data_IF_361954526578
#
_entry.id   IF_361954526578
#
_cell.length_a   1.000
_cell.length_b   1.000
_cell.length_c   1.000
_cell.angle_alpha   90.00
_cell.angle_beta   90.00
_cell.angle_gamma   90.00
#
_symmetry.space_group_name_H-M   'P 1'
#
loop_
_entity.id
_entity.type
_entity.pdbx_description
1 polymer ?
#
# COMPACT_ATOMS: atom_id res chain seq x y z
N UNK A 1 72.68 -3.98 -2.80
CA UNK A 1 71.85 -5.16 -2.11
C UNK A 1 70.85 -4.33 -1.07
N UNK A 2 71.30 -3.20 -0.42
CA UNK A 2 70.13 -2.54 0.50
C UNK A 2 68.92 -2.17 -0.46
N UNK A 3 67.95 -1.93 -1.29
CA UNK A 3 67.30 -1.77 -1.72
C UNK A 3 65.96 -2.40 -2.36
N UNK A 4 66.25 -3.94 -2.86
CA UNK A 4 65.56 -4.80 -2.82
C UNK A 4 64.89 -5.70 -1.48
N UNK A 5 65.18 -5.38 -0.58
CA UNK A 5 65.38 -5.47 0.90
C UNK A 5 63.52 -4.73 1.68
N UNK A 6 63.92 -3.81 1.18
CA UNK A 6 62.89 -2.10 1.49
C UNK A 6 61.62 -2.94 0.50
N UNK A 7 62.05 -2.48 -0.58
CA UNK A 7 61.00 -2.87 -1.44
C UNK A 7 60.02 -4.21 -1.65
N UNK A 8 60.67 -5.23 -1.58
CA UNK A 8 59.98 -7.02 -0.80
C UNK A 8 58.86 -6.40 0.86
N UNK A 9 60.02 -5.51 1.78
CA UNK A 9 58.84 -5.16 2.64
C UNK A 9 57.91 -4.63 2.27
N UNK A 10 57.93 -3.37 1.60
CA UNK A 10 56.81 -2.23 1.74
C UNK A 10 55.88 -3.15 0.95
N UNK A 11 55.87 -4.28 -0.19
CA UNK A 11 55.04 -4.78 -0.93
C UNK A 11 54.10 -6.19 -0.03
N UNK A 12 55.01 -6.20 1.19
CA UNK A 12 54.59 -7.53 1.89
C UNK A 12 53.38 -6.83 2.94
N UNK A 13 53.67 -5.83 3.17
CA UNK A 13 53.00 -4.61 4.19
C UNK A 13 51.84 -4.17 3.51
N UNK A 14 51.60 -3.97 1.89
CA UNK A 14 50.59 -3.80 1.37
C UNK A 14 49.54 -4.36 1.15
N UNK A 15 50.29 -5.92 1.15
CA UNK A 15 49.59 -7.26 0.91
C UNK A 15 49.29 -7.74 2.24
N UNK A 16 49.70 -7.50 3.27
CA UNK A 16 49.04 -7.71 4.50
C UNK A 16 47.44 -6.65 4.91
N UNK A 17 47.70 -5.66 4.37
CA UNK A 17 46.99 -4.46 4.89
C UNK A 17 45.62 -5.00 3.96
N UNK A 18 45.53 -5.24 2.75
CA UNK A 18 44.53 -5.62 1.62
C UNK A 18 44.02 -6.79 2.24
N UNK A 19 44.48 -8.22 2.50
CA UNK A 19 43.74 -9.14 3.48
C UNK A 19 43.36 -8.70 4.65
N UNK A 20 43.88 -8.17 5.66
CA UNK A 20 42.80 -7.71 6.48
C UNK A 20 41.89 -7.03 6.45
N UNK A 21 41.44 -6.19 5.17
CA UNK A 21 40.30 -4.81 4.69
C UNK A 21 39.28 -5.91 4.12
N UNK A 22 40.37 -7.14 3.30
CA UNK A 22 39.39 -8.22 3.13
C UNK A 22 38.17 -8.98 3.84
N UNK A 23 39.19 -9.66 5.00
CA UNK A 23 38.48 -10.47 5.91
C UNK A 23 37.60 -9.47 6.55
N UNK A 24 37.86 -7.79 6.99
CA UNK A 24 37.05 -7.41 7.60
C UNK A 24 35.88 -7.04 6.81
N UNK A 25 35.75 -7.08 5.66
CA UNK A 25 34.87 -6.93 4.38
C UNK A 25 33.69 -8.32 4.59
N UNK A 26 34.21 -9.64 4.71
CA UNK A 26 34.03 -10.68 5.08
C UNK A 26 33.16 -11.05 6.35
N UNK A 27 33.87 -10.64 6.67
CA UNK A 27 33.44 -10.37 8.12
C UNK A 27 31.78 -9.51 8.21
N UNK A 28 31.74 -8.07 8.21
CA UNK A 28 30.61 -7.74 7.49
C UNK A 28 29.39 -8.65 7.14
N UNK A 29 29.84 -9.31 5.95
CA UNK A 29 28.65 -9.86 4.89
C UNK A 29 28.51 -10.95 5.97
N UNK A 30 29.16 -11.35 6.79
CA UNK A 30 28.78 -12.26 7.46
C UNK A 30 27.62 -12.33 8.53
N UNK A 31 28.31 -10.94 9.40
CA UNK A 31 27.56 -10.17 10.18
C UNK A 31 26.09 -9.27 9.55
N UNK A 32 25.96 -9.51 7.99
CA UNK A 32 24.57 -8.80 7.69
C UNK A 32 23.68 -10.32 7.02
N UNK A 33 24.56 -11.44 7.36
CA UNK A 33 24.14 -12.62 6.68
C UNK A 33 23.28 -12.96 8.06
N UNK A 34 24.01 -13.13 9.40
CA UNK A 34 23.40 -12.64 10.53
C UNK A 34 21.87 -12.46 10.91
N UNK A 35 22.28 -10.83 10.58
CA UNK A 35 20.59 -10.01 10.50
C UNK A 35 20.32 -10.39 9.63
N UNK A 36 19.90 -10.65 8.58
CA UNK A 36 18.77 -11.55 7.76
C UNK A 36 18.25 -12.59 8.45
N UNK A 37 19.09 -13.77 9.01
CA UNK A 37 18.51 -14.74 9.41
C UNK A 37 17.70 -14.49 10.80
N UNK A 38 17.86 -13.57 11.52
CA UNK A 38 17.19 -12.95 12.78
C UNK A 38 16.00 -12.26 11.80
N UNK A 39 15.76 -11.24 10.90
CA UNK A 39 15.05 -10.96 10.53
C UNK A 39 13.72 -11.75 9.93
N UNK A 40 14.49 -12.52 9.12
CA UNK A 40 13.67 -14.05 8.21
C UNK A 40 12.73 -14.83 9.51
N UNK A 41 13.41 -14.81 10.88
CA UNK A 41 13.15 -15.72 11.72
C UNK A 41 11.53 -14.68 12.59
N UNK A 42 11.93 -13.27 12.50
CA UNK A 42 11.19 -12.34 13.17
C UNK A 42 9.97 -12.67 12.43
N UNK A 43 9.85 -12.53 10.80
CA UNK A 43 8.86 -12.48 10.08
C UNK A 43 8.05 -13.82 10.37
N UNK A 44 8.53 -14.97 10.30
CA UNK A 44 7.77 -16.00 10.29
C UNK A 44 7.71 -16.11 11.76
N UNK A 45 7.97 -15.88 12.28
CA UNK A 45 7.47 -16.48 13.83
C UNK A 45 7.16 -15.15 15.05
N UNK A 46 6.29 -14.28 14.50
CA UNK A 46 5.95 -12.73 15.35
C UNK A 46 5.82 -12.83 16.25
N UNK A 47 5.15 -14.26 16.82
CA UNK A 47 4.48 -14.60 18.24
C UNK A 47 6.16 -15.01 19.67
N UNK A 48 6.90 -15.54 18.94
CA UNK A 48 8.36 -15.51 19.28
C UNK A 48 9.15 -14.58 18.80
N UNK A 49 9.07 -13.19 18.90
CA UNK A 49 9.71 -11.99 18.81
C UNK A 49 9.32 -10.74 19.13
N UNK A 50 7.64 -10.47 18.90
CA UNK A 50 7.27 -9.21 19.44
C UNK A 50 6.72 -9.11 21.03
N UNK A 51 6.85 -9.86 21.77
CA UNK A 51 7.22 -9.98 23.28
C UNK A 51 8.60 -9.63 23.34
N UNK A 52 9.41 -9.11 23.20
CA UNK A 52 10.82 -8.86 23.15
C UNK A 52 10.47 -7.39 23.62
N UNK A 53 9.56 -6.60 23.49
CA UNK A 53 10.07 -5.21 24.33
C UNK A 53 8.46 -4.97 25.63
N UNK A 54 7.86 -6.06 26.01
CA UNK A 54 6.65 -6.02 27.29
C UNK A 54 6.90 -7.39 27.92
N UNK A 55 7.41 -8.54 27.26
CA UNK A 55 6.47 -9.54 28.21
C UNK A 55 7.32 -11.10 27.74
N UNK A 56 8.90 -11.18 26.98
CA UNK A 56 9.52 -11.99 26.50
C UNK A 56 10.13 -13.25 28.14
N UNK A 57 9.95 -12.81 28.80
CA UNK A 57 10.98 -13.07 30.13
C UNK A 57 9.68 -14.38 30.61
N UNK A 58 8.50 -14.44 30.34
CA UNK A 58 7.90 -15.78 31.02
C UNK A 58 7.48 -16.78 29.76
N UNK A 59 7.35 -16.36 28.78
CA UNK A 59 6.81 -17.81 27.88
C UNK A 59 7.89 -18.22 27.08
N UNK A 60 8.98 -17.76 26.78
CA UNK A 60 10.54 -18.76 26.16
C UNK A 60 11.05 -19.17 27.69
N UNK A 61 10.87 -18.75 28.43
CA UNK A 61 11.66 -19.54 30.04
C UNK A 61 11.16 -20.15 30.00
N UNK A 62 9.64 -20.87 29.23
CA UNK A 62 9.11 -22.37 29.59
C UNK A 62 10.60 -23.48 28.99
N UNK A 63 11.56 -23.10 28.16
CA UNK A 63 12.49 -24.03 28.01
C UNK A 63 13.87 -22.95 27.62
N UNK A 64 14.64 -23.48 28.72
CA UNK A 64 16.23 -22.80 28.02
C UNK A 64 16.99 -23.19 27.42
N UNK A 65 16.89 -24.39 26.88
CA UNK A 65 17.57 -25.19 25.55
C UNK A 65 17.30 -24.16 24.75
N UNK A 66 15.65 -23.71 24.33
CA UNK A 66 15.71 -23.14 22.83
C UNK A 66 15.92 -21.62 23.05
N UNK A 67 15.80 -21.26 24.13
CA UNK A 67 16.44 -19.71 24.22
C UNK A 67 18.37 -19.63 23.91
N UNK A 68 18.93 -21.15 24.24
CA UNK A 68 20.41 -20.93 24.05
C UNK A 68 20.41 -21.27 22.57
N UNK A 69 19.75 -22.34 21.98
CA UNK A 69 19.87 -22.71 20.62
C UNK A 69 19.72 -21.64 19.75
N UNK A 70 18.57 -20.81 20.08
CA UNK A 70 18.13 -19.50 19.35
C UNK A 70 19.72 -18.52 19.55
N UNK A 71 20.28 -18.38 20.14
CA UNK A 71 21.40 -17.74 20.06
C UNK A 71 22.81 -18.04 19.68
N UNK A 72 22.76 -19.68 19.73
CA UNK A 72 23.87 -20.14 19.53
C UNK A 72 23.90 -20.44 18.12
N UNK A 73 23.18 -21.27 17.96
CA UNK A 73 22.81 -21.61 16.45
C UNK A 73 23.03 -20.80 15.01
N UNK A 74 22.38 -19.34 15.00
CA UNK A 74 22.73 -18.83 13.87
C UNK A 74 23.71 -18.19 14.21
N UNK A 75 24.10 -18.06 15.28
CA UNK A 75 25.58 -17.59 15.00
C UNK A 75 26.78 -18.39 15.25
N UNK A 76 26.76 -19.72 15.39
CA UNK A 76 27.50 -21.02 15.32
C UNK A 76 27.66 -21.31 13.56
N UNK A 77 26.54 -21.46 12.84
CA UNK A 77 26.34 -21.79 11.61
C UNK A 77 26.84 -20.41 10.69
N UNK A 78 26.57 -19.52 10.97
CA UNK A 78 27.30 -18.21 9.97
C UNK A 78 28.99 -17.95 10.40
N UNK A 79 29.12 -18.08 11.49
CA UNK A 79 30.09 -17.74 12.11
C UNK A 79 31.10 -18.54 11.49
N UNK A 80 30.85 -19.83 11.25
CA UNK A 80 31.51 -21.23 11.21
C UNK A 80 31.95 -21.00 9.33
N UNK A 81 30.61 -20.85 8.92
CA UNK A 81 30.23 -20.67 7.22
C UNK A 81 31.48 -18.94 6.79
N UNK A 82 31.28 -17.95 7.88
CA UNK A 82 32.24 -17.05 7.47
C UNK A 82 33.97 -17.52 7.77
N UNK A 83 34.13 -17.85 9.01
CA UNK A 83 35.66 -18.32 9.30
C UNK A 83 35.99 -19.57 8.24
N UNK A 84 35.36 -20.28 7.42
CA UNK A 84 36.01 -21.53 6.64
C UNK A 84 35.95 -21.02 5.39
N UNK A 85 35.09 -20.10 4.82
CA UNK A 85 35.14 -19.39 3.63
C UNK A 85 36.27 -18.57 3.31
N UNK A 86 35.77 -17.64 4.47
CA UNK A 86 37.15 -16.48 4.45
C UNK A 86 38.84 -17.34 4.49
N UNK A 87 39.05 -18.01 5.11
CA UNK A 87 40.50 -19.03 5.12
C UNK A 87 40.38 -19.68 3.61
N UNK A 88 39.47 -20.58 3.23
CA UNK A 88 39.38 -20.33 1.30
C UNK A 88 39.62 -19.35 0.61
N UNK A 89 39.19 -18.53 0.94
CA UNK A 89 39.74 -17.31 -0.19
C UNK A 89 40.96 -16.88 0.17
N UNK A 90 42.21 -17.47 1.03
CA UNK A 90 43.08 -16.91 1.58
C UNK A 90 43.45 -15.86 2.34
N UNK A 91 42.00 -15.63 2.64
CA UNK A 91 42.10 -14.24 3.54
C UNK A 91 42.71 -15.07 5.49
N UNK A 92 42.14 -13.71 5.62
CA UNK A 92 41.93 -14.26 7.73
C UNK A 92 40.96 -14.60 8.16
N UNK A 93 40.39 -15.74 8.43
CA UNK A 93 38.97 -16.42 9.29
C UNK A 93 38.83 -15.71 10.45
N UNK A 94 39.87 -15.73 11.05
CA UNK A 94 39.33 -15.08 12.67
C UNK A 94 39.76 -13.63 12.57
N UNK A 95 39.96 -12.95 11.71
CA UNK A 95 39.36 -11.33 11.77
C UNK A 95 38.30 -11.74 11.24
N UNK A 96 37.71 -12.57 10.36
CA UNK A 96 36.65 -11.75 9.45
C UNK A 96 34.99 -12.57 10.75
N UNK A 97 35.94 -13.42 11.19
CA UNK A 97 35.02 -14.30 12.65
C UNK A 97 34.08 -12.91 13.58
N UNK A 98 35.46 -12.37 14.03
CA UNK A 98 35.31 -11.27 15.09
C UNK A 98 34.82 -10.13 14.89
N UNK A 99 35.03 -9.38 13.69
CA UNK A 99 34.16 -8.53 13.36
C UNK A 99 32.83 -8.85 12.80
N UNK A 100 32.77 -9.86 12.46
CA UNK A 100 31.11 -10.33 11.97
C UNK A 100 30.49 -10.19 13.56
N UNK A 101 30.76 -10.82 14.69
CA UNK A 101 30.51 -11.23 16.53
C UNK A 101 30.50 -10.09 16.65
N UNK A 102 31.13 -8.86 16.04
CA UNK A 102 31.26 -7.36 17.13
C UNK A 102 30.24 -6.53 16.46
N UNK A 103 29.93 -6.86 15.04
CA UNK A 103 29.48 -5.90 14.47
C UNK A 103 27.75 -6.29 14.77
N UNK A 104 27.54 -7.59 14.77
CA UNK A 104 26.11 -8.11 15.27
C UNK A 104 26.26 -7.45 17.25
N UNK A 105 27.03 -8.02 17.92
CA UNK A 105 26.87 -7.49 19.42
C UNK A 105 26.49 -6.13 19.48
N UNK A 106 27.44 -5.21 18.80
CA UNK A 106 26.81 -4.05 18.82
C UNK A 106 25.58 -3.32 18.26
N UNK A 107 25.12 -3.98 17.01
CA UNK A 107 23.64 -3.61 16.31
C UNK A 107 22.94 -4.05 17.33
N UNK A 108 22.75 -5.39 17.85
CA UNK A 108 22.14 -5.79 18.66
C UNK A 108 21.70 -5.58 20.12
N UNK A 109 22.86 -5.49 21.03
CA UNK A 109 23.13 -5.18 22.28
C UNK A 109 23.61 -3.69 22.74
N UNK A 110 24.32 -3.06 21.76
CA UNK A 110 25.20 -2.00 21.75
C UNK A 110 23.97 -1.25 22.27
N UNK A 111 22.94 -0.35 21.75
CA UNK A 111 22.23 0.61 22.30
C UNK A 111 21.73 0.36 23.28
N UNK A 112 21.19 -0.93 23.57
CA UNK A 112 20.63 -0.99 25.02
C UNK A 112 21.61 -1.30 26.30
N UNK A 113 22.87 -1.56 25.97
CA UNK A 113 24.05 -1.40 26.80
C UNK A 113 24.14 -0.02 27.10
N UNK A 114 24.40 0.63 25.88
CA UNK A 114 24.66 2.35 25.70
C UNK A 114 23.74 3.14 26.66
N UNK A 115 22.81 2.96 26.53
CA UNK A 115 21.29 3.07 27.09
C UNK A 115 21.49 2.82 28.96
N UNK A 116 21.61 1.68 29.31
CA UNK A 116 22.00 1.10 30.56
C UNK A 116 22.99 1.68 31.16
N UNK A 117 23.89 1.97 30.58
CA UNK A 117 25.33 2.53 31.11
C UNK A 117 25.30 3.71 31.15
N UNK A 118 24.83 5.02 30.33
CA UNK A 118 24.75 6.28 29.99
C UNK A 118 23.48 6.96 30.72
N UNK A 119 22.38 6.50 30.84
CA UNK A 119 21.27 6.95 32.15
C UNK A 119 21.45 6.27 33.23
N UNK A 120 22.76 7.21 33.69
CA UNK A 120 22.43 6.88 35.45
C UNK A 120 21.74 8.70 35.59
N UNK A 121 20.28 8.53 35.92
CA UNK A 121 19.83 9.40 36.69
C UNK A 121 18.15 9.49 36.31
N UNK A 122 17.77 9.07 37.82
CA UNK A 122 16.32 9.72 38.05
C UNK A 122 15.50 8.62 38.11
N UNK A 123 15.49 7.91 39.85
CA UNK A 123 14.14 8.11 40.72
C UNK A 123 13.39 6.33 40.27
N UNK A 124 13.43 5.74 39.33
CA UNK A 124 12.78 4.37 39.14
C UNK A 124 13.96 3.83 39.16
N UNK A 125 13.70 2.49 40.30
CA UNK A 125 14.22 1.08 40.94
C UNK A 125 15.39 0.75 39.96
N UNK A 126 16.64 0.89 40.27
CA UNK A 126 17.74 0.05 39.34
C UNK A 126 17.93 -0.94 39.00
N UNK A 127 17.04 -1.43 38.10
CA UNK A 127 16.69 -3.43 37.53
C UNK A 127 17.82 -3.47 37.51
N UNK A 128 18.33 -4.52 38.17
CA UNK A 128 19.65 -5.46 38.38
C UNK A 128 20.15 -6.09 37.39
N UNK A 129 18.93 -6.42 36.65
CA UNK A 129 18.80 -7.28 35.50
C UNK A 129 19.00 -7.16 33.95
N UNK A 130 19.00 -6.08 33.92
CA UNK A 130 19.02 -5.60 32.54
C UNK A 130 20.48 -5.19 31.55
N UNK A 131 21.52 -4.92 32.40
CA UNK A 131 23.12 -4.96 31.78
C UNK A 131 23.60 -6.32 32.29
N UNK A 132 23.35 -6.78 33.71
CA UNK A 132 23.89 -8.68 33.23
C UNK A 132 23.18 -9.47 32.24
N UNK A 133 21.53 -8.96 31.75
CA UNK A 133 21.34 -9.83 30.38
C UNK A 133 22.00 -9.56 29.08
N UNK A 134 22.38 -8.50 28.92
CA UNK A 134 23.58 -8.13 27.88
C UNK A 134 24.93 -8.39 27.78
N UNK A 135 25.27 -8.18 28.97
CA UNK A 135 26.53 -8.96 29.12
C UNK A 135 26.97 -10.41 29.26
N UNK A 136 25.79 -10.95 29.45
CA UNK A 136 25.80 -12.38 29.39
C UNK A 136 25.15 -13.06 27.81
N UNK A 137 24.81 -12.22 27.31
CA UNK A 137 24.58 -12.33 25.81
C UNK A 137 25.42 -11.91 24.90
N UNK A 138 26.30 -11.24 25.10
CA UNK A 138 28.04 -10.76 24.38
C UNK A 138 28.88 -11.76 24.86
N UNK A 139 28.43 -11.92 26.35
CA UNK A 139 30.02 -13.45 26.38
C UNK A 139 29.21 -14.73 26.03
N UNK A 140 28.07 -15.10 25.81
CA UNK A 140 27.19 -16.51 24.80
C UNK A 140 27.60 -16.12 23.51
N UNK A 141 27.93 -15.07 22.69
CA UNK A 141 28.26 -14.53 21.48
C UNK A 141 29.84 -15.00 21.83
N UNK A 142 30.88 -14.56 22.15
CA UNK A 142 31.95 -15.01 22.44
C UNK A 142 32.11 -16.39 22.81
N UNK A 143 31.45 -16.83 23.61
CA UNK A 143 32.24 -18.57 23.52
C UNK A 143 31.28 -19.28 22.20
N UNK A 144 30.59 -18.74 21.56
CA UNK A 144 30.05 -19.53 20.55
C UNK A 144 31.41 -19.44 19.63
N UNK A 145 31.61 -18.30 18.98
CA UNK A 145 33.12 -17.36 18.90
C UNK A 145 34.06 -18.71 18.71
N UNK A 146 34.18 -18.87 20.15
CA UNK A 146 35.39 -19.77 20.76
C UNK A 146 35.16 -20.98 20.06
N UNK A 147 33.82 -21.74 20.50
CA UNK A 147 33.63 -22.73 19.57
C UNK A 147 33.28 -23.26 17.93
N UNK A 148 33.33 -21.78 17.80
CA UNK A 148 33.31 -22.17 15.80
C UNK A 148 34.56 -22.25 15.62
N UNK A 149 35.98 -21.49 16.54
CA UNK A 149 37.73 -21.69 15.75
C UNK A 149 38.10 -23.14 16.55
N UNK A 150 37.38 -23.75 17.28
CA UNK A 150 37.67 -24.92 17.99
C UNK A 150 37.30 -25.89 16.96
N UNK A 151 35.84 -25.80 16.51
CA UNK A 151 35.33 -26.92 15.67
C UNK A 151 35.72 -26.79 14.37
N UNK A 152 36.18 -25.31 13.83
CA UNK A 152 36.23 -25.14 12.20
C UNK A 152 36.86 -25.81 11.56
N UNK A 153 38.21 -26.48 11.86
CA UNK A 153 38.77 -27.71 11.14
C UNK A 153 38.07 -28.85 10.87
N UNK A 154 37.35 -29.02 12.23
CA UNK A 154 36.41 -30.20 11.84
C UNK A 154 35.45 -30.17 10.70
N UNK A 155 34.39 -29.22 11.40
CA UNK A 155 33.40 -29.07 10.86
C UNK A 155 33.77 -28.48 9.25
N UNK A 156 34.89 -28.22 8.70
CA UNK A 156 34.77 -27.34 7.43
C UNK A 156 34.28 -28.08 6.37
N UNK A 157 34.36 -29.93 6.25
CA UNK A 157 33.85 -30.79 5.11
C UNK A 157 32.32 -30.09 5.43
N UNK A 158 31.49 -29.63 6.22
CA UNK A 158 30.25 -29.20 5.99
C UNK A 158 29.82 -28.23 5.16
N UNK A 159 31.39 -27.05 5.37
CA UNK A 159 30.88 -26.09 4.62
C UNK A 159 31.09 -25.87 3.17
N UNK A 160 30.42 -25.63 2.12
CA UNK A 160 30.51 -25.80 1.19
C UNK A 160 31.62 -24.94 0.66
N UNK A 161 31.67 -25.34 -0.62
CA UNK A 161 33.16 -24.50 -1.16
C UNK A 161 32.44 -22.83 -1.55
N UNK A 162 32.99 -21.81 -1.60
CA UNK A 162 32.57 -20.19 -1.92
C UNK A 162 32.11 -20.39 -3.14
N UNK A 163 32.19 -20.93 -4.30
CA UNK A 163 31.83 -20.88 -5.36
C UNK A 163 30.12 -21.68 -5.44
N UNK A 164 30.36 -22.70 -4.78
CA UNK A 164 29.11 -23.66 -4.94
C UNK A 164 28.10 -22.49 -3.74
N UNK A 165 28.64 -22.05 -2.85
CA UNK A 165 27.49 -21.13 -1.68
C UNK A 165 26.81 -20.21 -3.00
N UNK A 166 27.60 -19.23 -3.55
CA UNK A 166 27.39 -18.63 -4.75
C UNK A 166 26.21 -18.86 -5.68
N UNK A 167 26.52 -20.26 -6.03
CA UNK A 167 25.67 -20.87 -6.81
C UNK A 167 24.55 -21.29 -6.26
N UNK A 168 24.03 -21.75 -5.12
CA UNK A 168 23.09 -22.01 -4.97
C UNK A 168 22.36 -20.58 -4.12
N UNK A 169 23.07 -19.81 -3.34
CA UNK A 169 22.51 -18.14 -3.23
C UNK A 169 22.01 -17.68 -4.20
N UNK A 170 22.07 -17.73 -5.59
CA UNK A 170 21.65 -17.27 -6.74
C UNK A 170 20.48 -18.43 -7.12
N UNK A 171 20.11 -19.54 -7.05
CA UNK A 171 19.31 -20.62 -7.44
C UNK A 171 17.91 -20.27 -6.19
N UNK A 172 18.48 -19.88 -4.85
CA UNK A 172 17.45 -19.16 -3.92
C UNK A 172 17.07 -18.19 -4.03
N UNK A 173 17.41 -17.27 -4.70
CA UNK A 173 17.44 -16.27 -5.20
C UNK A 173 16.28 -16.09 -6.34
N UNK A 174 16.42 -16.46 -6.91
CA UNK A 174 15.39 -17.01 -8.29
C UNK A 174 14.45 -17.94 -8.20
N UNK A 175 14.21 -18.82 -7.16
CA UNK A 175 13.16 -19.35 -6.41
C UNK A 175 12.83 -18.59 -5.63
N UNK A 176 12.88 -17.88 -4.93
CA UNK A 176 12.06 -16.87 -3.97
C UNK A 176 11.19 -16.01 -4.94
N UNK A 177 12.25 -15.55 -5.77
CA UNK A 177 11.30 -13.98 -6.88
C UNK A 177 10.42 -14.82 -7.42
N UNK A 178 10.67 -16.25 -8.02
CA UNK A 178 9.97 -16.66 -9.36
C UNK A 178 8.75 -17.41 -8.00
N UNK A 179 8.67 -17.78 -6.79
CA UNK A 179 7.59 -18.21 -5.82
C UNK A 179 6.85 -17.06 -5.32
N UNK A 180 7.73 -15.67 -5.05
CA UNK A 180 7.05 -14.36 -4.90
C UNK A 180 5.77 -14.13 -5.93
N UNK A 181 6.45 -14.18 -7.47
CA UNK A 181 5.95 -13.84 -8.29
C UNK A 181 4.78 -14.39 -8.61
N UNK A 182 4.75 -15.85 -8.45
CA UNK A 182 3.65 -16.62 -8.84
C UNK A 182 3.35 -16.95 -7.55
N UNK A 183 3.17 -16.69 -6.22
CA UNK A 183 2.28 -16.42 -5.11
C UNK A 183 1.25 -14.91 -5.21
N UNK A 184 2.09 -14.05 -5.84
CA UNK A 184 1.00 -12.54 -6.27
C UNK A 184 -0.11 -13.20 -7.44
N UNK A 185 0.28 -13.99 -8.55
CA UNK A 185 -1.09 -14.42 -9.08
C UNK A 185 -2.21 -14.98 -8.52
N UNK A 186 -1.26 -16.27 -7.27
CA UNK A 186 -1.91 -17.70 -6.94
C UNK A 186 -3.34 -16.44 -5.51
N UNK A 187 -2.42 -15.92 -5.12
CA UNK A 187 -2.98 -15.35 -3.60
C UNK A 187 -4.11 -15.30 -3.55
N UNK A 188 -5.20 -16.05 -3.21
CA UNK A 188 -6.41 -16.08 -3.12
C UNK A 188 -7.09 -14.58 -2.36
N UNK A 189 -8.28 -14.19 -2.65
CA UNK A 189 -9.25 -12.75 -2.43
C UNK A 189 -8.69 -12.72 -0.28
N UNK A 190 -8.44 -11.51 -0.25
CA UNK A 190 -8.10 -11.03 0.86
C UNK A 190 -9.08 -11.76 1.82
N UNK A 191 -9.44 -12.18 3.58
CA UNK A 191 -10.11 -12.69 3.88
C UNK A 191 -11.25 -11.41 4.46
N UNK A 192 -10.63 -10.08 4.54
CA UNK A 192 -11.42 -9.11 4.42
C UNK A 192 -12.08 -8.53 3.44
N UNK A 193 -11.92 -9.15 2.23
CA UNK A 193 -12.75 -8.69 1.17
C UNK A 193 -14.27 -8.97 1.08
N UNK A 194 -14.78 -7.71 0.42
CA UNK A 194 -16.39 -7.66 0.45
C UNK A 194 -17.00 -9.26 -0.09
N UNK A 195 -18.49 -9.36 -0.26
CA UNK A 195 -18.95 -10.40 -0.18
C UNK A 195 -19.28 -10.84 -1.73
N UNK A 196 -19.52 -9.47 -2.18
CA UNK A 196 -19.99 -9.67 -4.00
C UNK A 196 -18.67 -9.43 -4.79
N UNK A 197 -18.77 -10.05 -5.97
CA UNK A 197 -17.54 -9.91 -6.97
C UNK A 197 -17.34 -8.32 -7.17
N UNK A 198 -18.13 -7.58 -7.22
CA UNK A 198 -18.50 -6.44 -8.03
C UNK A 198 -18.27 -4.98 -6.90
N UNK A 199 -18.41 -5.59 -5.96
CA UNK A 199 -18.16 -4.69 -4.51
C UNK A 199 -16.59 -4.88 -4.32
N UNK A 200 -16.05 -5.77 -4.37
CA UNK A 200 -14.47 -5.97 -4.06
C UNK A 200 -14.01 -5.38 -5.30
N UNK A 201 -14.40 -5.81 -6.49
CA UNK A 201 -13.66 -4.58 -7.77
C UNK A 201 -13.71 -3.19 -6.94
N UNK A 202 -14.98 -2.64 -7.23
CA UNK A 202 -15.18 -1.13 -6.60
C UNK A 202 -14.05 -0.94 -5.33
N UNK A 203 -14.26 -1.54 -4.72
CA UNK A 203 -13.23 -1.17 -3.16
C UNK A 203 -11.59 -1.07 -3.74
N UNK A 204 -11.08 -2.49 -4.40
CA UNK A 204 -10.06 -2.38 -5.00
C UNK A 204 -9.78 -1.38 -5.91
N UNK A 205 -10.42 -0.81 -6.72
CA UNK A 205 -10.20 0.29 -7.77
C UNK A 205 -10.73 1.72 -7.08
N UNK A 206 -11.10 2.09 -5.72
CA UNK A 206 -10.88 3.25 -5.10
C UNK A 206 -9.31 3.04 -4.29
N UNK A 207 -8.95 1.73 -4.00
CA UNK A 207 -7.42 2.11 -3.27
C UNK A 207 -6.59 2.21 -4.08
N UNK A 208 -6.65 1.62 -5.28
CA UNK A 208 -6.10 2.28 -6.63
C UNK A 208 -5.97 3.90 -7.35
N UNK A 209 -6.86 3.81 -6.79
CA UNK A 209 -7.36 5.62 -7.90
C UNK A 209 -7.04 6.81 -6.28
N UNK A 210 -7.61 6.38 -5.14
CA UNK A 210 -7.57 7.41 -4.32
C UNK A 210 -8.59 8.35 -4.66
N UNK A 211 -8.95 9.09 -3.32
CA UNK A 211 -10.27 9.51 -2.78
C UNK A 211 -10.41 11.07 -3.52
N UNK A 212 -9.10 11.70 -3.43
CA UNK A 212 -8.98 12.73 -4.68
C UNK A 212 -9.45 12.75 -5.69
N UNK A 213 -9.42 11.77 -6.57
CA UNK A 213 -9.32 11.95 -8.07
C UNK A 213 -11.01 11.45 -7.49
N UNK A 214 -11.38 10.13 -7.23
CA UNK A 214 -12.88 9.98 -7.32
C UNK A 214 -13.63 11.09 -6.64
N UNK A 215 -13.30 12.11 -6.16
CA UNK A 215 -14.06 13.40 -5.72
C UNK A 215 -13.83 14.14 -6.79
N UNK A 216 -12.59 14.31 -7.66
CA UNK A 216 -12.61 15.27 -8.55
C UNK A 216 -13.54 14.91 -9.79
N UNK A 217 -13.38 13.33 -10.32
CA UNK A 217 -14.42 12.82 -10.94
C UNK A 217 -15.52 13.23 -11.30
N UNK A 218 -16.39 13.67 -9.91
CA UNK A 218 -18.08 13.58 -10.23
C UNK A 218 -18.10 15.78 -10.54
N UNK A 219 -17.45 16.09 -10.12
CA UNK A 219 -17.27 17.71 -10.58
C UNK A 219 -16.70 17.67 -11.65
N UNK A 220 -15.97 17.13 -12.19
CA UNK A 220 -15.21 17.10 -13.81
C UNK A 220 -16.16 16.30 -14.69
N UNK A 221 -17.38 15.18 -14.07
CA UNK A 221 -18.21 14.84 -14.93
C UNK A 221 -19.61 15.67 -15.15
N UNK A 222 -20.18 16.22 -14.34
CA UNK A 222 -21.22 17.31 -14.23
C UNK A 222 -20.74 18.77 -14.68
N UNK A 223 -19.73 18.99 -14.46
CA UNK A 223 -19.09 20.59 -15.35
C UNK A 223 -19.20 20.01 -16.98
N UNK A 224 -18.48 18.62 -17.01
CA UNK A 224 -18.59 18.61 -18.74
C UNK A 224 -20.41 17.85 -19.27
N UNK A 225 -21.21 18.02 -18.21
CA UNK A 225 -22.48 17.32 -18.65
C UNK A 225 -22.71 15.70 -19.10
N UNK A 226 -22.02 15.43 -18.32
CA UNK A 226 -21.55 13.66 -18.57
C UNK A 226 -22.37 13.50 -17.19
N UNK A 227 -22.43 11.69 -17.75
CA UNK A 227 -23.42 10.67 -16.18
C UNK A 227 -22.13 10.42 -15.19
N UNK A 228 -21.64 11.12 -14.22
CA UNK A 228 -20.92 11.29 -13.19
C UNK A 228 -20.52 9.30 -13.00
N UNK A 229 -21.36 8.49 -12.91
CA UNK A 229 -21.29 6.88 -12.33
C UNK A 229 -20.92 6.76 -13.55
N UNK A 230 -21.21 6.72 -14.85
CA UNK A 230 -20.80 5.89 -15.85
C UNK A 230 -18.92 6.76 -16.24
N UNK A 231 -18.93 7.64 -16.36
CA UNK A 231 -17.66 8.47 -16.24
C UNK A 231 -16.68 7.61 -14.71
N UNK A 232 -16.58 7.54 -13.07
CA UNK A 232 -16.60 6.64 -12.57
C UNK A 232 -17.01 5.01 -12.19
N UNK A 233 -17.58 4.63 -13.30
CA UNK A 233 -17.39 3.09 -13.65
C UNK A 233 -16.22 3.32 -14.60
N UNK A 234 -16.26 3.54 -16.14
CA UNK A 234 -15.22 3.45 -16.84
C UNK A 234 -13.86 3.32 -16.21
N UNK A 235 -13.43 4.52 -15.53
CA UNK A 235 -12.54 4.68 -14.61
C UNK A 235 -12.40 3.27 -14.01
N UNK A 236 -13.43 2.93 -13.26
CA UNK A 236 -12.72 1.93 -11.97
C UNK A 236 -12.38 0.28 -12.87
N UNK A 237 -13.08 0.40 -14.58
CA UNK A 237 -13.17 -0.72 -15.37
C UNK A 237 -11.07 -0.70 -15.74
N UNK A 238 -10.75 0.95 -16.34
CA UNK A 238 -9.44 0.85 -16.93
C UNK A 238 -8.34 0.50 -15.29
N UNK A 239 -8.58 0.77 -14.45
CA UNK A 239 -7.54 0.74 -13.02
C UNK A 239 -7.49 -0.82 -12.86
N UNK A 240 -8.54 -1.30 -12.84
CA UNK A 240 -8.75 -3.22 -12.53
C UNK A 240 -7.85 -3.77 -13.58
N UNK A 241 -7.96 -3.60 -14.86
CA UNK A 241 -7.03 -3.66 -15.81
C UNK A 241 -5.48 -3.28 -15.88
N UNK A 242 -5.36 -2.27 -15.66
CA UNK A 242 -4.18 -1.51 -15.42
C UNK A 242 -3.60 -0.64 -13.50
N UNK A 243 -2.79 -1.95 -12.98
CA UNK A 243 -2.50 -1.23 -11.58
C UNK A 243 -1.44 -0.24 -11.38
N UNK A 244 -1.51 0.95 -10.16
CA UNK A 244 -1.14 2.03 -10.10
C UNK A 244 0.55 1.99 -10.30
N UNK A 245 0.97 0.70 -10.42
CA UNK A 245 2.77 0.98 -10.69
C UNK A 245 2.93 0.61 -12.64
N UNK A 246 2.08 -0.33 -13.36
CA UNK A 246 2.01 -0.12 -14.71
C UNK A 246 1.76 1.32 -15.26
N UNK A 247 0.95 1.83 -14.88
CA UNK A 247 0.34 3.32 -14.94
C UNK A 247 1.72 4.56 -14.88
N UNK A 248 2.41 3.96 -13.48
CA UNK A 248 3.85 4.84 -13.72
C UNK A 248 5.08 4.23 -14.31
N UNK A 249 5.34 3.26 -14.74
CA UNK A 249 6.28 2.71 -15.68
C UNK A 249 5.63 3.49 -16.82
N UNK A 250 4.55 3.30 -17.65
CA UNK A 250 3.98 3.78 -18.77
C UNK A 250 4.33 5.63 -18.94
N UNK A 251 4.07 6.02 -17.46
CA UNK A 251 4.39 7.26 -17.30
C UNK A 251 5.96 7.46 -17.82
N UNK A 252 7.01 7.28 -17.20
CA UNK A 252 8.38 6.99 -17.11
C UNK A 252 8.70 6.90 -18.47
N UNK A 253 7.98 5.59 -19.02
CA UNK A 253 8.39 5.41 -20.20
C UNK A 253 7.92 6.57 -21.43
N UNK A 254 7.08 6.98 -21.38
CA UNK A 254 5.88 7.68 -22.21
C UNK A 254 7.07 9.48 -22.01
N UNK A 255 7.61 9.55 -21.16
CA UNK A 255 8.90 10.97 -21.27
C UNK A 255 9.85 10.46 -22.38
N UNK A 256 9.96 9.35 -22.56
CA UNK A 256 10.90 9.14 -23.93
C UNK A 256 9.90 8.86 -25.18
N UNK A 257 8.70 8.08 -25.27
CA UNK A 257 8.05 7.62 -26.06
C UNK A 257 6.78 8.35 -25.87
N UNK A 258 6.75 9.21 -26.95
CA UNK A 258 5.61 10.52 -27.44
C UNK A 258 4.31 10.35 -27.38
N UNK A 259 4.04 9.20 -27.92
CA UNK A 259 2.80 8.69 -28.03
C UNK A 259 2.49 7.01 -27.45
N UNK A 260 1.21 7.65 -26.67
CA UNK A 260 0.58 5.86 -25.37
C UNK A 260 -0.48 6.90 -25.79
N UNK A 261 -0.85 5.80 -24.06
CA UNK A 261 -2.28 6.08 -23.45
C UNK A 261 -1.70 6.21 -22.04
N UNK A 262 -2.39 7.19 -21.51
CA UNK A 262 -1.90 7.95 -20.11
C UNK A 262 -3.14 8.26 -19.31
N UNK A 263 -2.87 8.30 -18.17
CA UNK A 263 -3.88 8.57 -16.82
C UNK A 263 -4.63 7.38 -16.61
N UNK A 264 -5.56 7.65 -15.82
CA UNK A 264 -6.93 6.76 -15.02
C UNK A 264 -7.67 5.93 -15.95
N UNK A 265 -7.99 6.85 -17.07
CA UNK A 265 -9.16 6.40 -18.01
C UNK A 265 -8.32 6.17 -18.95
N UNK A 266 -6.68 5.68 -19.08
CA UNK A 266 -6.15 5.56 -19.95
C UNK A 266 -6.13 6.29 -21.83
N UNK A 267 -6.47 7.59 -21.96
CA UNK A 267 -6.72 8.32 -22.82
C UNK A 267 -5.68 7.90 -24.00
N UNK A 268 -5.76 8.18 -25.04
CA UNK A 268 -4.70 8.16 -26.20
C UNK A 268 -4.10 9.88 -26.11
N UNK A 269 -3.14 10.27 -26.41
CA UNK A 269 -2.41 11.44 -26.52
C UNK A 269 -0.40 11.35 -26.66
N UNK A 270 -0.68 12.35 -27.74
CA UNK A 270 0.50 12.51 -27.76
C UNK A 270 1.69 13.29 -27.25
N UNK A 271 0.88 13.16 -25.65
CA UNK A 271 1.99 13.58 -24.74
C UNK A 271 1.56 13.10 -23.83
N UNK A 272 2.11 12.58 -22.10
CA UNK A 272 1.91 12.12 -21.12
C UNK A 272 0.69 13.27 -20.53
N UNK A 273 -0.34 12.34 -20.15
CA UNK A 273 -1.29 13.17 -19.64
C UNK A 273 -1.88 12.65 -18.03
N UNK A 274 -1.59 13.72 -16.92
CA UNK A 274 -1.92 13.98 -15.38
C UNK A 274 -3.25 12.58 -15.44
N UNK A 275 -3.65 11.70 -14.41
CA UNK A 275 -4.96 11.44 -14.00
C UNK A 275 -6.01 11.97 -14.17
N UNK A 276 -5.73 13.63 -13.66
CA UNK A 276 -6.86 14.70 -14.03
C UNK A 276 -7.27 15.08 -15.48
N UNK A 277 -6.33 15.26 -16.14
CA UNK A 277 -6.00 15.78 -18.11
C UNK A 277 -6.92 14.49 -18.26
N UNK A 278 -6.49 13.12 -18.08
CA UNK A 278 -7.45 12.08 -18.81
C UNK A 278 -8.87 12.02 -18.68
N UNK A 279 -8.86 12.12 -17.48
CA UNK A 279 -10.63 12.49 -16.52
C UNK A 279 -11.59 13.69 -17.28
N UNK A 280 -10.99 14.62 -17.50
CA UNK A 280 -11.69 15.51 -18.32
C UNK A 280 -11.80 15.05 -19.71
N UNK A 281 -10.42 14.96 -20.20
CA UNK A 281 -10.95 14.10 -21.46
C UNK A 281 -11.79 13.39 -21.66
N UNK A 282 -11.94 12.38 -20.81
CA UNK A 282 -13.12 11.37 -20.98
C UNK A 282 -14.20 11.81 -20.82
N UNK A 283 -14.58 12.42 -19.78
CA UNK A 283 -15.59 13.24 -19.47
C UNK A 283 -16.48 14.01 -20.63
N UNK A 284 -15.82 14.68 -21.41
CA UNK A 284 -15.68 15.46 -22.35
C UNK A 284 -16.13 14.46 -23.67
N UNK A 285 -15.44 13.38 -23.81
CA UNK A 285 -15.81 12.22 -24.77
C UNK A 285 -17.28 11.86 -24.53
N UNK A 286 -17.29 11.50 -23.36
CA UNK A 286 -18.82 11.03 -22.66
C UNK A 286 -20.28 12.04 -22.39
N UNK A 287 -19.83 13.20 -22.62
CA UNK A 287 -20.70 14.14 -22.68
C UNK A 287 -22.02 13.83 -23.18
N UNK A 288 -23.25 14.37 -22.86
CA UNK A 288 -24.50 14.09 -22.82
C UNK A 288 -24.91 12.95 -23.24
N UNK A 289 -24.37 11.91 -22.98
CA UNK A 289 -24.39 9.97 -22.80
C UNK A 289 -25.10 9.88 -21.40
N UNK A 290 -25.47 9.24 -20.96
CA UNK A 290 -26.37 8.70 -19.99
C UNK A 290 -26.14 7.20 -19.74
N UNK A 291 -26.21 6.35 -18.72
CA UNK A 291 -25.60 4.89 -18.12
C UNK A 291 -27.30 4.87 -18.14
N UNK A 292 -28.03 5.86 -17.68
CA UNK A 292 -29.45 5.19 -17.33
C UNK A 292 -30.18 5.80 -18.21
N UNK A 293 -31.68 4.75 -18.85
CA UNK A 293 -32.87 5.49 -19.27
C UNK A 293 -34.14 5.07 -18.31
N UNK A 294 -35.02 5.98 -18.49
CA UNK A 294 -36.31 6.00 -17.64
C UNK A 294 -36.91 5.06 -18.42
N UNK A 295 -37.53 3.88 -17.37
CA UNK A 295 -38.68 3.08 -17.96
C UNK A 295 -39.68 3.56 -17.11
N UNK A 296 -41.20 2.39 -17.77
CA UNK A 296 -42.45 2.54 -16.55
C UNK A 296 -42.22 2.12 -15.07
N UNK A 297 -40.75 1.93 -14.88
CA UNK A 297 -40.39 0.56 -13.79
C UNK A 297 -39.30 2.03 -13.16
N UNK A 298 -38.87 3.19 -13.47
CA UNK A 298 -38.05 4.01 -13.22
C UNK A 298 -36.94 3.96 -13.90
N UNK A 299 -35.65 4.51 -13.10
CA UNK A 299 -34.36 4.45 -14.00
C UNK A 299 -33.82 2.89 -14.05
N UNK A 300 -33.43 2.54 -15.13
CA UNK A 300 -32.53 1.71 -15.31
C UNK A 300 -31.62 1.54 -15.85
N UNK A 301 -30.34 0.59 -15.72
CA UNK A 301 -29.27 0.68 -16.38
C UNK A 301 -29.66 0.44 -18.15
N UNK A 302 -28.97 1.54 -18.92
CA UNK A 302 -29.11 1.63 -20.55
C UNK A 302 -28.01 1.18 -21.11
N UNK A 303 -28.08 -0.23 -21.38
CA UNK A 303 -26.89 -1.10 -21.70
C UNK A 303 -26.95 -0.63 -23.11
N UNK A 304 -27.51 -0.44 -24.13
CA UNK A 304 -27.08 0.14 -25.58
C UNK A 304 -26.72 1.73 -25.53
N UNK A 305 -26.67 2.71 -24.29
CA UNK A 305 -26.36 3.64 -23.87
C UNK A 305 -24.73 3.72 -23.65
N UNK A 306 -24.88 3.17 -22.27
CA UNK A 306 -23.43 2.47 -22.18
C UNK A 306 -22.44 2.09 -23.12
N UNK A 307 -22.79 1.27 -24.35
CA UNK A 307 -22.28 1.18 -25.18
C UNK A 307 -21.91 1.55 -26.17
N UNK A 308 -22.60 2.53 -26.43
CA UNK A 308 -22.27 3.89 -27.59
C UNK A 308 -21.51 5.20 -27.10
N UNK A 309 -21.88 4.80 -25.15
CA UNK A 309 -20.41 5.91 -25.03
C UNK A 309 -19.09 5.80 -24.31
N UNK A 310 -18.67 4.09 -24.23
CA UNK A 310 -17.87 3.14 -24.14
C UNK A 310 -17.39 2.67 -25.28
N UNK A 311 -17.57 2.31 -25.95
CA UNK A 311 -17.07 1.64 -27.13
C UNK A 311 -16.15 2.27 -28.06
N UNK A 312 -16.29 3.45 -28.34
CA UNK A 312 -15.32 4.23 -28.55
C UNK A 312 -14.01 4.53 -27.96
N UNK A 313 -13.62 4.51 -26.87
CA UNK A 313 -12.93 4.38 -25.99
C UNK A 313 -12.21 3.10 -26.31
N UNK A 314 -13.40 2.15 -25.84
CA UNK A 314 -12.64 0.47 -25.98
C UNK A 314 -13.58 0.02 -26.66
N UNK A 315 -13.17 -0.97 -27.85
CA UNK A 315 -14.24 -2.06 -28.35
C UNK A 315 -14.05 -3.49 -27.90
N UNK A 316 -13.66 -3.53 -27.12
CA UNK A 316 -13.04 -5.07 -25.88
C UNK A 316 -14.51 -5.17 -25.35
N UNK A 317 -15.29 -6.39 -25.83
CA UNK A 317 -16.64 -6.57 -25.04
C UNK A 317 -16.34 -6.86 -23.08
N UNK A 318 -15.15 -7.65 -22.96
CA UNK A 318 -14.89 -7.53 -21.60
C UNK A 318 -15.04 -6.54 -20.98
N UNK A 319 -14.10 -5.50 -21.49
CA UNK A 319 -13.83 -4.17 -20.29
C UNK A 319 -15.76 -3.27 -20.84
N UNK A 320 -16.48 -3.41 -22.21
CA UNK A 320 -18.02 -2.89 -21.97
C UNK A 320 -18.42 -4.09 -21.17
N UNK A 321 -18.38 -5.08 -20.55
CA UNK A 321 -19.56 -5.96 -19.80
C UNK A 321 -18.92 -5.26 -18.38
N UNK A 322 -17.39 -5.13 -18.42
CA UNK A 322 -17.01 -4.63 -16.60
C UNK A 322 -17.50 -3.04 -16.51
N UNK A 323 -17.47 -2.36 -17.40
CA UNK A 323 -18.14 -0.92 -16.77
C UNK A 323 -19.55 -0.93 -16.93
N UNK A 324 -20.40 -1.89 -17.50
CA UNK A 324 -22.00 -1.99 -17.56
C UNK A 324 -21.76 -2.83 -15.84
N UNK A 325 -21.29 -3.89 -15.10
CA UNK A 325 -21.59 -4.59 -14.17
C UNK A 325 -21.34 -3.38 -13.24
N UNK A 326 -20.17 -2.97 -12.86
CA UNK A 326 -19.69 -1.46 -12.12
C UNK A 326 -20.76 -0.55 -11.88
N UNK A 327 -21.09 -0.27 -13.27
CA UNK A 327 -22.44 1.02 -13.47
C UNK A 327 -23.26 0.42 -12.99
N UNK A 328 -24.02 -0.61 -12.96
CA UNK A 328 -25.27 -1.38 -12.33
C UNK A 328 -25.33 -1.49 -11.09
N UNK A 329 -23.93 -1.90 -10.50
CA UNK A 329 -23.20 -2.12 -9.30
C UNK A 329 -23.70 -0.60 -8.30
N UNK A 330 -22.88 0.73 -8.82
CA UNK A 330 -23.15 1.57 -8.42
C UNK A 330 -24.54 2.32 -7.72
N UNK A 331 -25.43 2.15 -9.41
CA UNK A 331 -26.76 2.31 -10.09
C UNK A 331 -27.58 1.69 -8.33
N UNK A 332 -27.45 0.52 -7.96
CA UNK A 332 -28.42 -0.38 -7.30
C UNK A 332 -27.41 -0.48 -5.78
N UNK A 333 -26.45 0.17 -5.69
CA UNK A 333 -26.21 0.64 -3.77
C UNK A 333 -27.23 1.58 -3.32
N UNK A 334 -28.14 2.64 -4.29
CA UNK A 334 -28.95 3.47 -4.48
C UNK A 334 -30.34 2.71 -4.80
N UNK A 335 -31.04 2.01 -3.40
CA UNK A 335 -31.74 0.74 -3.97
C UNK A 335 -33.47 2.22 -4.27
N UNK A 336 -33.48 3.18 -3.33
CA UNK A 336 -34.58 4.31 -3.77
C UNK A 336 -34.53 4.42 -5.56
N UNK A 337 -33.24 4.07 -6.19
CA UNK A 337 -33.12 4.76 -7.46
C UNK A 337 -34.03 4.01 -8.33
N UNK A 338 -34.36 2.82 -8.04
CA UNK A 338 -35.03 1.56 -8.63
C UNK A 338 -36.71 1.66 -8.55
N UNK A 339 -36.92 2.72 -7.33
CA UNK A 339 -38.04 2.68 -6.34
C UNK A 339 -39.49 3.48 -8.21
N UNK A 340 -40.29 2.55 -9.13
CA UNK A 340 -41.66 3.02 -9.73
C UNK A 340 -42.25 4.41 -9.17
N UNK A 341 -41.99 4.71 -7.95
CA UNK A 341 -42.46 5.84 -7.37
C UNK A 341 -41.86 7.35 -8.29
N UNK A 342 -42.69 8.51 -8.50
CA UNK A 342 -41.76 9.46 -9.19
C UNK A 342 -40.94 9.96 -8.45
N UNK A 343 -39.56 9.26 -7.59
CA UNK A 343 -38.81 9.82 -6.80
C UNK A 343 -37.72 10.73 -8.00
N UNK A 344 -38.52 12.14 -7.64
CA UNK A 344 -37.96 12.98 -8.75
C UNK A 344 -36.45 13.69 -8.16
N UNK A 345 -35.44 12.96 -7.10
CA UNK A 345 -34.47 13.07 -6.78
C UNK A 345 -33.86 12.30 -5.94
N UNK A 346 -32.74 11.19 -5.75
CA UNK A 346 -32.63 10.84 -5.23
C UNK A 346 -30.77 10.95 -4.52
N UNK A 347 -30.24 11.49 -3.09
CA UNK A 347 -29.30 11.52 -2.81
C UNK A 347 -28.13 10.23 -2.86
N UNK A 348 -27.45 10.37 -3.56
CA UNK A 348 -26.41 9.38 -3.89
C UNK A 348 -25.27 9.24 -2.67
N UNK A 349 -24.80 10.47 -2.63
CA UNK A 349 -23.88 10.55 -1.48
C UNK A 349 -23.42 11.70 -0.82
N UNK A 350 -23.66 11.28 0.47
CA UNK A 350 -23.16 12.78 0.95
C UNK A 350 -21.56 12.52 1.89
N UNK A 351 -21.02 13.31 1.57
CA UNK A 351 -19.26 12.78 2.18
C UNK A 351 -19.18 14.45 2.46
N UNK A 352 -18.52 13.96 4.12
CA UNK A 352 -18.08 15.27 4.94
C UNK A 352 -16.76 15.58 4.29
N UNK A 353 -16.35 17.35 4.54
CA UNK A 353 -14.72 17.25 4.64
C UNK A 353 -14.75 17.80 5.92
N UNK A 354 -13.63 18.82 5.98
CA UNK A 354 -13.06 19.04 7.36
C UNK A 354 -14.39 20.61 7.80
N UNK A 355 -15.04 21.27 6.67
CA UNK A 355 -15.55 22.27 6.34
C UNK A 355 -16.87 22.14 5.54
N UNK A 356 -17.17 21.35 5.47
CA UNK A 356 -18.77 21.14 4.43
C UNK A 356 -19.31 19.32 4.36
N UNK A 357 -20.28 19.36 4.00
CA UNK A 357 -20.83 18.36 3.75
C UNK A 357 -20.84 18.47 1.71
N UNK A 358 -20.46 17.53 0.97
CA UNK A 358 -20.62 17.67 -0.29
C UNK A 358 -22.25 16.72 -0.46
N UNK A 359 -23.34 17.08 -1.17
CA UNK A 359 -24.05 16.35 -1.16
C UNK A 359 -24.16 15.82 -2.33
N UNK A 360 -24.03 14.85 -3.28
CA UNK A 360 -24.47 14.37 -4.59
C UNK A 360 -25.75 14.07 -5.05
N UNK A 361 -26.47 14.59 -5.58
CA UNK A 361 -27.80 14.25 -6.04
C UNK A 361 -28.14 13.99 -7.68
N UNK A 362 -29.13 13.36 -7.72
CA UNK A 362 -29.76 13.05 -9.15
C UNK A 362 -31.25 13.48 -9.04
N UNK A 363 -31.26 13.94 -10.49
CA UNK A 363 -32.83 14.64 -10.42
C UNK A 363 -33.15 14.25 -11.81
N UNK A 364 -34.93 13.95 -11.87
CA UNK A 364 -35.18 14.97 -13.06
C UNK A 364 -36.23 16.07 -12.48
N UNK A 365 -36.27 16.86 -11.82
CA UNK A 365 -37.12 17.68 -12.04
C UNK A 365 -36.50 18.99 -12.48
N UNK A 366 -37.39 19.84 -12.83
CA UNK A 366 -37.00 21.04 -13.77
C UNK A 366 -36.25 22.10 -12.97
N UNK A 367 -36.90 21.97 -11.93
CA UNK A 367 -36.55 22.90 -10.59
C UNK A 367 -35.98 22.06 -9.24
N UNK A 368 -34.90 22.80 -8.35
CA UNK A 368 -34.73 22.24 -7.10
C UNK A 368 -34.38 22.75 -6.00
N UNK A 369 -34.81 23.37 -5.43
CA UNK A 369 -34.45 24.19 -3.76
C UNK A 369 -33.93 23.37 -3.18
N UNK A 370 -32.44 23.79 -2.51
CA UNK A 370 -32.32 22.89 -1.09
C UNK A 370 -32.37 23.98 -0.30
N UNK A 371 -32.71 23.63 0.89
CA UNK A 371 -33.12 24.19 1.94
C UNK A 371 -31.99 23.80 3.22
N UNK A 372 -30.98 24.15 3.61
CA UNK A 372 -29.82 24.08 4.62
C UNK A 372 -30.17 24.56 6.19
N UNK A 373 -30.14 24.31 7.43
CA UNK A 373 -30.32 25.07 8.07
C UNK A 373 -28.82 24.62 8.81
N UNK A 374 -28.08 25.86 8.61
CA UNK A 374 -27.00 25.67 9.06
C UNK A 374 -27.11 26.09 10.90
N UNK A 375 -26.23 25.97 11.73
CA UNK A 375 -26.44 26.58 13.20
C UNK A 375 -25.79 27.56 12.94
N UNK A 376 -24.43 28.05 12.65
CA UNK A 376 -23.77 29.17 12.46
C UNK A 376 -23.89 30.49 11.49
N UNK A 377 -23.82 29.73 9.86
CA UNK A 377 -24.31 30.43 9.06
C UNK A 377 -26.04 30.93 8.36
N UNK A 378 -26.98 30.63 9.17
CA UNK A 378 -28.08 30.49 8.86
C UNK A 378 -28.56 29.55 7.50
N UNK A 379 -29.51 30.00 7.24
CA UNK A 379 -30.67 29.36 6.40
C UNK A 379 -29.91 29.29 4.91
N UNK A 380 -29.01 27.98 4.33
CA UNK A 380 -28.71 27.81 3.19
C UNK A 380 -29.59 27.91 2.29
N UNK A 381 -29.72 28.45 1.24
CA UNK A 381 -31.00 27.93 -0.08
C UNK A 381 -30.44 28.34 -1.89
N UNK A 382 -30.27 27.07 -2.06
CA UNK A 382 -29.75 26.81 -3.34
C UNK A 382 -31.11 26.48 -4.48
N UNK A 383 -31.39 27.16 -4.80
CA UNK A 383 -32.09 27.33 -6.13
C UNK A 383 -31.46 27.20 -7.48
N UNK A 384 -31.80 25.56 -8.23
CA UNK A 384 -30.97 25.21 -9.58
C UNK A 384 -31.78 25.14 -10.25
N UNK A 385 -32.07 25.57 -11.62
CA UNK A 385 -33.03 25.38 -12.64
C UNK A 385 -32.39 24.23 -13.61
N UNK A 386 -33.45 23.44 -14.29
CA UNK A 386 -33.04 22.71 -15.55
C UNK A 386 -33.00 23.39 -16.75
N UNK A 387 -31.89 22.76 -17.40
CA UNK A 387 -32.03 23.84 -18.84
C UNK A 387 -31.65 22.46 -19.83
N UNK A 388 -32.03 21.00 -19.92
CA UNK A 388 -32.51 20.12 -21.05
C UNK A 388 -33.20 18.67 -19.91
N UNK A 389 -34.01 18.74 -20.77
CA UNK A 389 -35.09 17.12 -20.09
C UNK A 389 -34.97 15.84 -20.61
N UNK A 390 -33.80 15.79 -21.34
CA UNK A 390 -33.40 14.17 -21.86
C UNK A 390 -32.73 13.78 -20.82
N UNK A 391 -32.26 14.10 -19.89
CA UNK A 391 -30.76 13.33 -19.52
C UNK A 391 -30.74 13.87 -17.93
N UNK A 392 -30.93 12.92 -16.92
CA UNK A 392 -31.31 13.18 -15.48
C UNK A 392 -29.92 13.96 -15.06
N UNK A 393 -30.43 15.17 -14.29
CA UNK A 393 -28.97 15.84 -14.07
C UNK A 393 -28.17 15.70 -12.86
N UNK A 394 -27.32 15.56 -12.41
CA UNK A 394 -26.70 15.45 -11.81
C UNK A 394 -26.01 16.21 -11.50
N UNK A 395 -25.45 16.56 -10.11
CA UNK A 395 -25.07 17.80 -9.39
C UNK A 395 -25.01 17.90 -7.79
N UNK A 396 -23.58 18.59 -8.00
CA UNK A 396 -23.07 18.67 -6.03
C UNK A 396 -23.10 19.85 -5.06
N UNK A 397 -24.00 19.81 -4.36
CA UNK A 397 -24.16 21.21 -3.55
C UNK A 397 -23.40 20.70 -2.01
N UNK A 398 -22.63 21.89 -2.03
CA UNK A 398 -21.67 22.19 -0.59
C UNK A 398 -22.51 22.53 0.47
N UNK A 399 -22.97 22.06 1.54
CA UNK A 399 -23.65 22.78 2.79
C UNK A 399 -22.59 22.70 3.86
N UNK A 400 -22.86 23.76 4.63
CA UNK A 400 -21.99 23.89 5.87
C UNK A 400 -21.52 22.25 7.14
N UNK A 401 -20.59 21.78 7.10
CA UNK A 401 -20.51 21.08 8.29
C UNK A 401 -21.63 20.93 9.17
N UNK A 402 -21.35 22.27 9.85
CA UNK A 402 -22.66 21.93 11.20
C UNK A 402 -24.07 21.96 10.88
N UNK A 403 -24.51 21.91 9.52
CA UNK A 403 -25.53 21.43 9.15
C UNK A 403 -25.96 20.23 9.49
N UNK A 404 -26.95 20.38 10.95
CA UNK A 404 -28.06 19.31 11.19
C UNK A 404 -29.27 18.39 10.30
N UNK A 405 -29.54 19.29 9.44
CA UNK A 405 -30.91 18.65 8.77
C UNK A 405 -31.06 19.40 7.11
N UNK A 406 -31.16 19.03 6.21
CA UNK A 406 -31.28 19.64 5.05
C UNK A 406 -32.77 19.29 4.23
N UNK A 407 -33.35 20.32 3.98
CA UNK A 407 -34.48 19.83 2.61
C UNK A 407 -34.05 20.17 1.41
N UNK A 408 -34.65 18.85 0.62
CA UNK A 408 -34.39 19.34 -1.05
C UNK A 408 -36.14 19.04 -1.61
N UNK A 409 -36.41 20.24 -1.58
CA UNK A 409 -37.15 20.78 -2.17
C UNK A 409 -37.55 20.33 -4.16
N UNK A 410 -38.57 19.68 -4.61
CA UNK A 410 -38.56 19.56 -5.97
C UNK A 410 -39.79 19.64 -6.64
N UNK A 411 -39.29 20.55 -7.96
CA UNK A 411 -39.99 21.66 -8.66
C UNK A 411 -40.14 20.32 -10.12
N UNK A 412 -41.67 20.16 -10.83
CA UNK A 412 -42.17 20.05 -11.69
C UNK A 412 -42.78 20.72 -12.46
N UNK A 413 -42.58 22.09 -13.60
CA UNK A 413 -43.31 22.78 -14.42
C UNK A 413 -43.82 23.59 -13.08
N UNK A 414 -42.88 24.49 -12.35
CA UNK A 414 -43.68 25.05 -11.21
C UNK A 414 -44.13 24.36 -10.21
N UNK A 415 -44.46 23.32 -9.93
CA UNK A 415 -45.58 22.78 -8.74
C UNK A 415 -44.34 22.01 -8.19
N UNK A 416 -44.99 21.92 -7.02
CA UNK A 416 -43.84 21.27 -5.84
C UNK A 416 -44.23 19.71 -6.10
N UNK A 417 -43.21 18.72 -6.13
CA UNK A 417 -43.84 17.99 -5.94
C UNK A 417 -43.57 16.92 -5.27
N UNK A 418 -42.21 17.53 -4.08
CA UNK A 418 -41.17 16.18 -3.45
C UNK A 418 -40.98 17.17 -2.39
N UNK A 419 -40.50 16.62 -1.45
CA UNK A 419 -39.65 17.15 -0.23
C UNK A 419 -39.01 16.22 -0.12
N UNK A 420 -37.80 16.35 0.45
CA UNK A 420 -37.28 15.09 0.59
C UNK A 420 -36.01 15.62 2.07
N UNK A 421 -36.66 15.38 3.23
CA UNK A 421 -35.75 15.59 4.22
C UNK A 421 -34.49 14.52 4.18
N UNK A 422 -33.22 15.66 4.44
CA UNK A 422 -31.86 14.52 4.51
C UNK A 422 -31.51 14.73 5.90
N UNK A 423 -31.59 13.98 6.96
CA UNK A 423 -30.83 13.57 8.07
C UNK A 423 -29.40 13.51 7.93
N UNK A 424 -28.38 14.53 8.06
CA UNK A 424 -27.03 14.52 8.04
C UNK A 424 -26.23 13.86 9.47
N UNK A 425 -25.32 13.04 9.40
CA UNK A 425 -24.55 12.38 10.25
C UNK A 425 -24.23 13.39 11.13
N UNK A 426 -24.13 13.20 12.71
CA UNK A 426 -23.81 14.28 13.31
C UNK A 426 -22.63 14.94 13.54
N UNK A 427 -22.31 16.26 14.02
CA UNK A 427 -20.83 16.85 13.78
C UNK A 427 -19.95 16.54 14.58
N UNK A 428 -20.42 15.77 15.49
CA UNK A 428 -19.48 15.24 16.16
C UNK A 428 -19.16 13.44 16.60
N UNK A 429 -19.53 13.00 15.38
CA UNK A 429 -19.70 11.38 15.31
C UNK A 429 -18.47 11.74 14.28
N UNK A 430 -17.63 11.08 14.90
CA UNK A 430 -16.41 10.46 14.04
C UNK A 430 -16.73 9.43 13.29
N UNK A 431 -17.12 10.19 11.41
CA UNK A 431 -17.33 8.70 11.03
C UNK A 431 -15.98 8.28 11.22
N UNK A 432 -15.41 6.77 11.63
CA UNK A 432 -15.23 5.92 11.41
C UNK A 432 -15.38 5.60 10.03
N UNK A 433 -14.12 5.90 8.87
CA UNK A 433 -14.01 5.33 7.31
C UNK A 433 -13.71 3.56 7.93
N UNK A 434 -14.62 3.05 8.18
CA UNK A 434 -15.19 1.74 8.08
C UNK A 434 -15.76 1.53 6.77
N UNK A 435 -14.70 1.02 5.84
CA UNK A 435 -15.27 -0.15 5.34
C UNK A 435 -14.38 -0.81 4.78
#
# INVERSE_FOLDING_TARGET
MGTDSRLARERQCKLGWLVSAWSALAGLVGATALWGVYRALEVRWPDAYSSLNDTFGLSVAQHWWRLLAYRVVPVFVIGLATLVTTNRLSLDGVLALWVALAVHAVATNGRALTESLLHRNGGRTFQINHATYHFSAIALLGITGVGVLLSGRFLSQVVPQPRVLLENLWVALFIAVAGGVLYSFVRKRDERSPASQEEYYVWRAERDVGIDLIDASFSIATQAGADPLLLRSLMYAEVLQRPKWVRRLERAAGAVLREGTYGVTQQRSPKPLSDLESLELSAAQIAGQSGVARSEWGWNVADAAIWRAVAPHNGDLAFIDAVQRLYAWQLNRYPNFMDPKPAIAHVLEARRYPDRFALRIVSDASRIVLTAHSLVDGPLATDLERTDARIPWWFEVDIPADTSQAHVDLFVSDALVATQQLALPDARARVSLAH
#
